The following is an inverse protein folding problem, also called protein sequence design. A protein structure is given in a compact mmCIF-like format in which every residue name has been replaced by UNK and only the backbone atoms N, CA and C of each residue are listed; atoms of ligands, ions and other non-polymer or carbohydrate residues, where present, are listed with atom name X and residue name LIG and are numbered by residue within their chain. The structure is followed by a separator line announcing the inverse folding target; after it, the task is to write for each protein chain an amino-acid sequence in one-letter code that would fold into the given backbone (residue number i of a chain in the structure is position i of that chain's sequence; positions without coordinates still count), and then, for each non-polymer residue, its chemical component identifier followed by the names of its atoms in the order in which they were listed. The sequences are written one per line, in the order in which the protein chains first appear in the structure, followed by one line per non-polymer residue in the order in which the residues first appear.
data_IF_418079601481
#
_entry.id   IF_418079601481
#
_cell.length_a   1.000
_cell.length_b   1.000
_cell.length_c   1.000
_cell.angle_alpha   90.00
_cell.angle_beta   90.00
_cell.angle_gamma   90.00
#
_symmetry.space_group_name_H-M   'P 1'
#
loop_
_entity.id
_entity.type
_entity.pdbx_description
1 polymer ?
#
# COMPACT_ATOMS: atom_id res chain seq x y z
N UNK A 1 3.99 85.21 -16.48
CA UNK A 1 4.67 85.47 -17.89
C UNK A 1 5.51 85.73 -17.32
N UNK A 2 6.44 84.20 -16.81
CA UNK A 2 7.42 83.54 -16.83
C UNK A 2 8.04 82.16 -15.35
N UNK A 3 9.03 81.62 -16.44
CA UNK A 3 9.20 79.83 -16.15
C UNK A 3 9.66 79.98 -14.48
N UNK A 4 9.22 78.81 -13.87
CA UNK A 4 9.69 78.29 -13.24
C UNK A 4 9.51 76.48 -13.17
N UNK A 5 10.48 75.78 -13.25
CA UNK A 5 10.88 74.70 -13.52
C UNK A 5 10.26 73.35 -12.51
N UNK A 6 10.41 72.09 -12.63
CA UNK A 6 10.95 70.67 -11.82
C UNK A 6 9.61 70.08 -11.33
N UNK A 7 9.79 68.99 -10.74
CA UNK A 7 10.67 67.53 -11.20
C UNK A 7 9.40 66.75 -10.94
N UNK A 8 9.94 65.78 -12.73
CA UNK A 8 9.34 63.94 -12.25
C UNK A 8 9.73 63.16 -11.47
N UNK A 9 9.32 63.05 -10.72
CA UNK A 9 10.00 61.79 -9.58
C UNK A 9 9.24 60.29 -10.19
N UNK A 10 10.10 60.17 -11.18
CA UNK A 10 10.14 58.53 -11.51
C UNK A 10 11.55 57.74 -10.48
N UNK A 11 10.69 57.27 -9.49
CA UNK A 11 11.70 56.13 -8.33
C UNK A 11 11.84 55.26 -8.98
N UNK A 12 13.18 54.69 -9.35
CA UNK A 12 13.53 53.62 -10.48
C UNK A 12 12.81 51.86 -9.83
N UNK A 13 12.61 51.52 -10.09
CA UNK A 13 12.23 49.93 -9.98
C UNK A 13 13.86 49.77 -9.03
N UNK A 14 13.32 48.91 -8.10
CA UNK A 14 14.43 48.05 -7.24
C UNK A 14 14.84 46.94 -8.05
N UNK A 15 15.78 46.86 -8.55
CA UNK A 15 16.69 45.76 -9.49
C UNK A 15 16.93 44.38 -7.50
N UNK A 16 16.01 44.04 -7.55
CA UNK A 16 15.77 42.50 -6.59
C UNK A 16 16.39 41.32 -7.26
N UNK A 17 17.90 40.92 -7.78
CA UNK A 17 17.67 39.41 -8.51
C UNK A 17 16.87 38.49 -7.47
N UNK A 18 16.52 37.78 -7.73
CA UNK A 18 15.86 36.67 -7.00
C UNK A 18 16.60 35.74 -6.88
N UNK A 19 16.97 35.21 -5.81
CA UNK A 19 17.82 34.03 -5.93
C UNK A 19 16.87 32.82 -5.81
N UNK A 20 16.82 32.09 -7.17
CA UNK A 20 16.21 31.10 -7.44
C UNK A 20 16.48 29.68 -7.38
N UNK A 21 17.93 29.48 -6.91
CA UNK A 21 18.71 28.52 -6.34
C UNK A 21 17.98 27.17 -5.46
N UNK A 22 17.59 28.06 -3.77
CA UNK A 22 16.76 27.69 -3.20
C UNK A 22 15.58 27.00 -4.06
N UNK A 23 14.77 27.73 -5.05
CA UNK A 23 13.73 27.42 -5.46
C UNK A 23 13.61 25.98 -6.27
N UNK A 24 14.76 26.36 -7.40
CA UNK A 24 15.12 25.37 -7.99
C UNK A 24 15.53 24.11 -7.59
N UNK A 25 16.27 23.85 -6.15
CA UNK A 25 16.20 22.83 -5.03
C UNK A 25 15.16 22.03 -4.92
N UNK A 26 14.13 23.58 -4.47
CA UNK A 26 12.99 22.40 -4.09
C UNK A 26 11.90 22.36 -5.03
N UNK A 27 12.17 22.42 -6.40
CA UNK A 27 11.35 22.11 -7.44
C UNK A 27 11.79 20.68 -7.56
N UNK A 28 13.52 20.42 -7.75
CA UNK A 28 13.59 19.39 -8.12
C UNK A 28 13.40 17.90 -7.31
N UNK A 29 13.21 18.40 -6.23
CA UNK A 29 12.85 17.60 -5.10
C UNK A 29 11.35 17.37 -5.07
N UNK A 30 10.58 18.58 -6.14
CA UNK A 30 8.87 18.52 -5.77
C UNK A 30 8.88 17.91 -7.75
N UNK A 31 9.68 16.94 -8.36
CA UNK A 31 9.55 16.10 -9.50
C UNK A 31 8.01 15.65 -9.39
N UNK A 32 6.94 15.83 -10.47
CA UNK A 32 5.77 14.91 -10.22
C UNK A 32 6.28 13.42 -11.12
N UNK A 33 6.29 12.53 -10.48
CA UNK A 33 7.03 11.36 -10.67
C UNK A 33 5.62 10.81 -11.48
N UNK A 34 5.53 10.50 -12.76
CA UNK A 34 4.15 10.04 -13.85
C UNK A 34 4.65 7.91 -13.60
N UNK A 35 4.28 7.86 -12.80
CA UNK A 35 4.24 6.00 -12.74
C UNK A 35 3.22 5.75 -13.26
N UNK A 36 3.59 4.35 -13.94
CA UNK A 36 2.33 3.82 -14.81
C UNK A 36 1.78 3.29 -13.84
N UNK A 37 0.32 2.90 -14.38
CA UNK A 37 -0.63 1.98 -13.64
C UNK A 37 -0.05 0.37 -13.21
N UNK A 38 0.79 -0.02 -13.90
CA UNK A 38 1.62 -1.27 -14.27
C UNK A 38 2.79 -1.22 -13.23
N UNK A 39 3.20 -0.57 -13.63
CA UNK A 39 4.17 -0.27 -12.52
C UNK A 39 3.96 -0.05 -11.28
N UNK A 40 2.57 0.30 -10.91
CA UNK A 40 2.39 0.47 -9.34
C UNK A 40 1.70 -0.87 -8.87
N UNK A 41 1.06 -1.40 -10.30
CA UNK A 41 0.49 -3.29 -9.74
C UNK A 41 1.46 -4.33 -9.19
N UNK A 42 2.72 -4.09 -10.41
CA UNK A 42 3.48 -5.04 -10.33
C UNK A 42 4.59 -4.53 -8.42
N UNK A 43 5.13 -3.49 -8.57
CA UNK A 43 5.92 -3.10 -6.89
C UNK A 43 4.55 -3.34 -5.90
N UNK A 44 3.37 -3.22 -5.75
CA UNK A 44 2.41 -3.69 -4.83
C UNK A 44 2.25 -4.89 -4.70
N UNK A 45 2.24 -5.48 -5.87
CA UNK A 45 2.49 -7.20 -6.10
C UNK A 45 4.25 -7.70 -4.96
N UNK A 46 4.78 -7.10 -5.51
CA UNK A 46 6.16 -7.07 -5.08
C UNK A 46 6.57 -6.61 -3.34
N UNK A 47 5.70 -5.74 -2.34
CA UNK A 47 6.14 -5.65 -1.49
C UNK A 47 4.81 -6.18 -0.73
N UNK A 48 3.90 -6.12 -1.21
CA UNK A 48 3.28 -7.73 -0.56
C UNK A 48 3.87 -9.17 -0.27
N UNK A 49 4.42 -9.27 -1.31
CA UNK A 49 4.97 -10.69 -0.94
C UNK A 49 6.05 -10.64 -0.10
N UNK A 50 6.70 -9.55 -0.21
CA UNK A 50 8.33 -9.35 0.79
C UNK A 50 7.50 -9.45 2.25
N UNK A 51 6.44 -8.58 2.59
CA UNK A 51 5.28 -8.37 3.87
C UNK A 51 5.06 -9.19 4.90
N UNK A 52 4.63 -10.54 3.32
CA UNK A 52 4.05 -11.51 4.05
C UNK A 52 5.16 -12.91 3.85
N UNK A 53 5.80 -12.66 3.88
CA UNK A 53 7.41 -13.77 3.93
C UNK A 53 7.49 -13.68 5.03
N UNK A 54 7.37 -12.72 5.96
CA UNK A 54 7.45 -12.97 8.08
C UNK A 54 6.29 -13.54 8.56
N UNK A 55 4.73 -13.72 7.71
CA UNK A 55 3.58 -14.09 8.33
C UNK A 55 3.83 -15.93 8.61
N UNK A 56 3.46 -16.42 9.65
CA UNK A 56 3.66 -17.56 9.79
C UNK A 56 2.09 -18.35 10.52
N UNK A 57 1.78 -19.54 10.22
CA UNK A 57 0.76 -20.21 10.84
C UNK A 57 1.37 -21.11 11.67
N UNK A 58 0.90 -21.40 12.84
CA UNK A 58 1.55 -22.72 14.28
C UNK A 58 0.48 -23.17 14.72
N UNK A 59 0.28 -24.91 14.19
CA UNK A 59 -0.48 -25.62 14.60
C UNK A 59 -0.08 -26.18 16.10
N UNK A 60 -0.71 -25.99 17.21
CA UNK A 60 -0.23 -26.47 18.66
C UNK A 60 -1.26 -27.05 18.78
N UNK A 61 -0.41 -28.35 19.15
CA UNK A 61 -1.87 -29.09 20.33
C UNK A 61 -1.68 -28.78 21.82
N UNK A 62 -2.87 -28.37 21.94
CA UNK A 62 -3.24 -27.76 23.03
C UNK A 62 -3.26 -29.06 24.44
N UNK A 63 -2.30 -29.06 25.53
CA UNK A 63 -2.16 -30.43 26.67
C UNK A 63 -3.51 -30.82 27.13
N UNK A 64 -4.10 -29.83 27.41
CA UNK A 64 -5.35 -30.35 28.67
C UNK A 64 -6.52 -30.86 27.53
N UNK A 65 -6.89 -29.96 27.18
CA UNK A 65 -7.91 -30.71 26.04
C UNK A 65 -7.40 -31.67 24.81
N UNK A 66 -6.49 -31.84 24.65
CA UNK A 66 -6.13 -32.24 23.29
C UNK A 66 -6.09 -31.55 22.08
N UNK A 67 -6.90 -30.65 21.64
CA UNK A 67 -7.44 -29.98 20.40
C UNK A 67 -6.43 -28.95 19.72
N UNK A 68 -6.60 -29.04 18.63
CA UNK A 68 -5.56 -28.32 17.39
C UNK A 68 -6.27 -26.63 17.92
N UNK A 69 -4.92 -25.87 18.26
CA UNK A 69 -5.25 -24.48 17.91
C UNK A 69 -3.88 -23.89 16.82
N UNK A 70 -4.94 -23.04 15.83
CA UNK A 70 -3.84 -22.58 14.50
C UNK A 70 -3.68 -20.96 15.69
N UNK A 71 -2.35 -20.72 15.79
CA UNK A 71 -1.64 -19.56 15.95
C UNK A 71 -0.93 -18.97 14.87
N UNK A 72 -0.99 -17.62 14.81
CA UNK A 72 -0.68 -16.34 13.32
C UNK A 72 0.05 -15.40 13.83
N UNK A 73 0.97 -15.51 13.14
CA UNK A 73 2.11 -14.57 13.75
C UNK A 73 2.04 -13.53 12.35
N UNK A 74 2.38 -12.34 12.60
CA UNK A 74 2.33 -11.11 11.36
C UNK A 74 3.69 -10.76 10.80
N UNK A 75 4.79 -11.28 11.67
CA UNK A 75 6.30 -10.94 11.69
C UNK A 75 6.35 -9.38 12.55
N UNK A 76 7.46 -8.95 12.17
CA UNK A 76 7.46 -7.72 12.81
C UNK A 76 6.39 -6.67 12.67
N UNK A 77 6.22 -5.44 13.56
CA UNK A 77 5.63 -4.64 13.40
C UNK A 77 5.65 -3.55 11.84
N UNK A 78 4.82 -3.09 11.47
CA UNK A 78 4.50 -2.34 9.85
C UNK A 78 3.54 -1.27 10.17
N UNK A 79 3.90 -0.17 9.03
CA UNK A 79 2.71 0.82 9.03
C UNK A 79 1.63 0.31 7.94
N UNK A 80 2.02 -1.08 8.14
CA UNK A 80 0.45 -1.44 7.02
C UNK A 80 -0.40 -2.04 7.75
N UNK A 81 -1.44 -1.70 7.58
CA UNK A 81 -2.59 -2.85 7.93
C UNK A 81 -2.76 -4.49 7.52
N UNK A 82 -2.67 -5.78 8.53
CA UNK A 82 -1.90 -6.58 8.36
C UNK A 82 -3.36 -7.83 8.70
N UNK A 83 -4.12 -8.29 7.44
CA UNK A 83 -5.41 -9.25 8.26
C UNK A 83 -5.42 -10.67 7.92
N UNK A 84 -5.79 -11.78 8.45
CA UNK A 84 -5.83 -12.84 8.61
C UNK A 84 -7.58 -12.98 8.74
N UNK A 85 -7.49 -14.05 7.71
CA UNK A 85 -9.18 -14.84 7.41
C UNK A 85 -9.58 -15.87 7.40
N UNK A 86 -9.63 -16.26 7.88
CA UNK A 86 -9.85 -17.84 7.93
C UNK A 86 -10.99 -18.43 7.63
N UNK A 87 -11.42 -19.53 6.77
CA UNK A 87 -12.61 -20.35 6.37
C UNK A 87 -13.70 -20.46 6.81
N UNK A 88 -13.27 -20.71 8.50
CA UNK A 88 -14.62 -21.16 8.79
C UNK A 88 -15.18 -19.99 9.97
N UNK A 89 -14.56 -19.05 9.58
CA UNK A 89 -14.70 -18.02 10.22
C UNK A 89 -15.56 -16.89 9.52
N UNK A 90 -16.46 -16.86 9.28
CA UNK A 90 -17.08 -15.85 7.97
C UNK A 90 -16.66 -14.10 7.75
N UNK A 91 -16.42 -13.29 9.18
CA UNK A 91 -15.58 -12.16 9.28
C UNK A 91 -16.96 -11.31 8.66
N UNK A 92 -16.72 -10.07 9.08
CA UNK A 92 -17.60 -8.88 9.00
C UNK A 92 -16.84 -8.27 7.34
N UNK A 93 -16.39 -9.32 6.55
CA UNK A 93 -15.83 -8.55 4.84
C UNK A 93 -17.07 -8.51 4.30
N UNK A 94 -16.81 -7.47 3.65
CA UNK A 94 -17.58 -6.50 2.60
C UNK A 94 -16.93 -6.25 1.13
N UNK A 95 -18.00 -6.19 0.12
CA UNK A 95 -17.55 -5.39 -0.79
C UNK A 95 -15.93 -6.47 -1.85
N UNK A 96 -15.16 -5.64 -2.37
CA UNK A 96 -14.06 -6.12 -3.10
C UNK A 96 -13.50 -7.12 -1.74
N UNK A 97 -13.02 -6.77 -0.72
CA UNK A 97 -12.50 -7.78 0.21
C UNK A 97 -13.32 -8.66 0.42
N UNK A 98 -14.97 -9.00 0.39
CA UNK A 98 -15.18 -10.38 0.23
C UNK A 98 -15.23 -11.00 -1.09
N UNK A 99 -15.56 -10.63 -1.98
CA UNK A 99 -15.43 -11.27 -3.50
C UNK A 99 -13.87 -12.03 -3.27
N UNK A 100 -13.07 -11.30 -3.02
CA UNK A 100 -11.35 -12.12 -3.25
C UNK A 100 -11.72 -13.73 -2.15
N UNK A 101 -12.36 -13.33 -0.81
CA UNK A 101 -12.28 -13.83 0.57
C UNK A 101 -12.80 -15.55 -0.51
N UNK A 102 -14.10 -14.76 -1.05
CA UNK A 102 -14.94 -16.35 -1.66
C UNK A 102 -14.20 -16.79 -2.86
N UNK A 103 -13.62 -16.26 -3.46
CA UNK A 103 -12.60 -16.73 -4.64
C UNK A 103 -11.76 -17.54 -4.13
N UNK A 104 -10.48 -17.28 -2.70
CA UNK A 104 -9.87 -18.07 -1.89
C UNK A 104 -10.65 -19.18 -1.48
N UNK A 105 -11.59 -19.19 -1.23
CA UNK A 105 -12.66 -19.95 -0.28
C UNK A 105 -13.04 -21.30 -1.29
N UNK A 106 -13.80 -20.59 -2.23
CA UNK A 106 -13.88 -21.22 -3.87
C UNK A 106 -13.06 -22.21 -3.96
N UNK A 107 -11.70 -21.91 -4.45
CA UNK A 107 -10.63 -22.74 -4.88
C UNK A 107 -10.43 -23.78 -3.95
N UNK A 108 -10.39 -23.14 -2.70
CA UNK A 108 -10.12 -24.61 -1.62
C UNK A 108 -11.37 -25.90 -1.72
N UNK A 109 -12.31 -25.18 -1.87
CA UNK A 109 -13.42 -26.19 -1.72
C UNK A 109 -13.70 -26.81 -3.27
N UNK A 110 -12.88 -26.24 -4.36
CA UNK A 110 -12.60 -27.22 -5.62
C UNK A 110 -11.33 -27.77 -5.96
N UNK A 111 -10.37 -28.27 -4.89
CA UNK A 111 -8.70 -28.28 -5.00
C UNK A 111 -8.19 -27.44 -6.43
N UNK A 112 -8.91 -26.28 -6.24
CA UNK A 112 -7.58 -24.65 -7.23
C UNK A 112 -6.69 -24.32 -6.35
N UNK A 113 -5.79 -24.76 -6.67
CA UNK A 113 -4.52 -23.52 -6.52
C UNK A 113 -4.48 -22.42 -6.21
N UNK A 114 -4.83 -21.50 -5.27
CA UNK A 114 -5.06 -20.40 -5.02
C UNK A 114 -3.43 -19.47 -5.32
N UNK A 115 -3.38 -18.52 -6.59
CA UNK A 115 -1.95 -17.29 -6.30
C UNK A 115 -2.41 -16.13 -5.28
N UNK A 116 -1.04 -15.63 -4.90
CA UNK A 116 -1.59 -14.17 -4.19
C UNK A 116 -2.20 -13.31 -5.74
N UNK A 117 -2.49 -12.63 -5.01
CA UNK A 117 -3.64 -11.43 -5.78
C UNK A 117 -3.44 -10.05 -5.36
N UNK A 118 -3.57 -9.40 -6.12
CA UNK A 118 -4.13 -7.69 -5.86
C UNK A 118 -5.84 -6.89 -6.64
N UNK A 119 -6.02 -6.48 -5.53
CA UNK A 119 -7.05 -5.49 -5.81
C UNK A 119 -6.83 -4.18 -5.47
N UNK A 120 -7.53 -3.38 -6.30
CA UNK A 120 -7.61 -1.69 -6.11
C UNK A 120 -8.93 -1.68 -5.29
N UNK A 121 -8.56 -1.32 -3.98
CA UNK A 121 -10.15 -0.57 -2.94
C UNK A 121 -9.81 0.53 -2.79
N UNK A 122 -11.33 1.29 -2.16
CA UNK A 122 -11.36 3.02 -1.71
C UNK A 122 -11.36 3.46 -3.01
N UNK A 123 -11.70 3.05 -3.86
CA UNK A 123 -11.27 3.76 -5.35
C UNK A 123 -9.96 4.02 -5.55
N UNK A 124 -9.01 2.72 -5.10
CA UNK A 124 -8.14 2.83 -5.91
C UNK A 124 -6.90 3.57 -5.10
N UNK A 125 -7.55 3.99 -3.72
CA UNK A 125 -6.24 4.85 -3.12
C UNK A 125 -5.13 3.62 -1.87
N UNK A 126 -6.48 2.22 -1.92
CA UNK A 126 -5.44 1.25 -1.65
C UNK A 126 -5.80 0.12 -2.29
N UNK A 127 -3.99 -0.40 -2.34
CA UNK A 127 -3.76 -1.68 -2.85
C UNK A 127 -3.79 -2.91 -1.67
N UNK A 128 -4.71 -3.83 -1.82
CA UNK A 128 -4.92 -4.95 -0.69
C UNK A 128 -4.85 -5.75 -1.96
N UNK A 129 -3.82 -6.37 -1.36
CA UNK A 129 -2.60 -7.21 -1.44
C UNK A 129 -3.22 -8.65 -0.65
N UNK A 130 -3.42 -10.08 -1.39
CA UNK A 130 -3.94 -11.02 -0.40
C UNK A 130 -3.09 -12.11 -1.23
N UNK A 131 -2.96 -13.58 -0.39
CA UNK A 131 -1.79 -14.65 -0.84
C UNK A 131 -2.57 -15.24 0.27
N UNK A 132 -2.46 -16.95 -0.24
CA UNK A 132 -2.82 -17.99 0.27
C UNK A 132 -2.61 -17.93 2.02
N UNK A 133 -2.86 -18.56 3.35
CA UNK A 133 -2.72 -18.80 4.58
C UNK A 133 -2.91 -19.95 4.75
N UNK A 134 -2.19 -21.05 4.92
CA UNK A 134 -1.45 -22.27 5.01
C UNK A 134 -1.04 -22.73 6.12
N UNK A 135 -1.74 -23.56 6.83
CA UNK A 135 -1.45 -24.86 8.03
C UNK A 135 -0.97 -25.92 7.89
N UNK A 136 0.48 -26.05 7.82
CA UNK A 136 1.67 -26.95 7.63
C UNK A 136 1.05 -27.02 5.61
N UNK A 137 0.39 -27.61 5.02
CA UNK A 137 0.23 -28.41 4.14
C UNK A 137 -1.58 -27.71 3.12
N UNK A 138 -2.37 -27.05 4.83
CA UNK A 138 -3.71 -27.03 4.12
C UNK A 138 -3.73 -25.96 4.23
N UNK A 139 -4.55 -25.06 3.15
CA UNK A 139 -4.67 -23.57 3.25
C UNK A 139 -5.65 -23.92 4.27
N UNK A 140 -5.59 -23.16 5.16
CA UNK A 140 -6.98 -22.62 6.20
C UNK A 140 -7.03 -21.01 5.77
N UNK A 141 -7.00 -20.61 4.83
CA UNK A 141 -7.86 -19.67 5.19
C UNK A 141 -6.61 -18.03 3.85
N UNK A 142 -6.55 -16.63 4.18
CA UNK A 142 -6.04 -16.01 3.29
C UNK A 142 -5.63 -14.88 4.43
N UNK A 143 -4.02 -14.74 3.73
CA UNK A 143 -3.74 -13.15 4.62
C UNK A 143 -4.62 -12.14 3.66
N UNK A 144 -4.13 -10.89 3.97
CA UNK A 144 -4.66 -9.37 3.21
C UNK A 144 -3.07 -8.11 4.40
N UNK A 145 -3.30 -7.37 3.21
CA UNK A 145 -2.27 -6.43 3.74
C UNK A 145 -3.18 -4.80 2.52
N UNK A 146 -3.14 -4.03 3.36
CA UNK A 146 -3.52 -2.83 2.75
C UNK A 146 -2.31 -1.88 2.79
N UNK A 147 -1.64 -1.44 1.33
CA UNK A 147 -0.78 -1.19 0.81
C UNK A 147 -1.17 0.05 0.49
N UNK A 148 -1.02 1.36 0.97
CA UNK A 148 -1.74 2.64 0.59
C UNK A 148 -0.85 2.60 -0.79
N UNK A 149 -1.81 3.08 -2.14
CA UNK A 149 -1.14 3.79 -3.05
C UNK A 149 0.36 4.67 -3.09
N UNK A 150 0.34 5.94 -2.63
CA UNK A 150 0.91 6.77 -1.97
C UNK A 150 2.10 6.37 -1.54
N UNK A 151 2.39 5.03 -0.53
CA UNK A 151 3.22 4.17 -0.13
C UNK A 151 4.50 3.23 -1.29
N UNK A 152 3.09 2.88 -2.23
CA UNK A 152 3.80 2.09 -3.23
C UNK A 152 4.26 3.13 -3.98
N UNK A 153 4.17 4.09 -5.04
CA UNK A 153 4.49 5.53 -5.72
C UNK A 153 5.65 6.10 -5.22
N UNK A 154 5.68 6.11 -3.99
CA UNK A 154 7.33 6.18 -3.82
C UNK A 154 8.18 5.56 -2.91
N UNK A 155 7.79 4.24 -3.49
CA UNK A 155 8.39 3.26 -2.91
C UNK A 155 9.75 2.68 -4.55
N UNK A 156 8.86 3.30 -5.51
CA UNK A 156 9.35 3.07 -7.26
C UNK A 156 10.82 4.07 -7.12
N UNK A 157 12.15 3.10 -7.47
CA UNK A 157 13.09 3.80 -7.58
C UNK A 157 13.28 4.15 -9.44
N UNK A 158 14.09 5.06 -9.66
CA UNK A 158 14.32 4.95 -10.74
C UNK A 158 15.51 4.38 -11.46
#
# INVERSE_FOLDING_TARGET
LLLATLIITATSCGDQKIDTTKAREEMEDREIKVVSDAEIVERAMEMGKAIAQDFMVTVVREPLSGTEVINTDFGPDSIYQKHRYFFDDPEDLNGKALQVFEAYLYNRENDIESEPNLQKINNGIVLYYTTPMYADSVIVGMWAIEIPRKNVVLSIKN
#
